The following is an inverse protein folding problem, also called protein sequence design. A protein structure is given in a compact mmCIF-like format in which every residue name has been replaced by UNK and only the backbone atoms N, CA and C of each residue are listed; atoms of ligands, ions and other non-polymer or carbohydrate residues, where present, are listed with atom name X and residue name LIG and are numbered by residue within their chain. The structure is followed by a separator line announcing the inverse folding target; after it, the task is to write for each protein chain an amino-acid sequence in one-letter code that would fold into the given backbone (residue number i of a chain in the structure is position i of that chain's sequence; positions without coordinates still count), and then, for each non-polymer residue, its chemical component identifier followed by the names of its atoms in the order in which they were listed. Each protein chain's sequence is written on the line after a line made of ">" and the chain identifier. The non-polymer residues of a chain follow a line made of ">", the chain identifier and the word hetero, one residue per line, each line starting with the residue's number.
data_IF_070399038352
#
_entry.id   IF_070399038352
#
_cell.length_a   1.000
_cell.length_b   1.000
_cell.length_c   1.000
_cell.angle_alpha   90.00
_cell.angle_beta   90.00
_cell.angle_gamma   90.00
#
_symmetry.space_group_name_H-M   'P 1'
#
loop_
_entity.id
_entity.type
_entity.pdbx_description
1 polymer ?
#
# COMPACT_ATOMS: atom_id res chain seq x y z
N UNK A 1 -2.87 -4.00 -15.90
CA UNK A 1 -2.46 -5.31 -16.08
C UNK A 1 -2.79 -6.49 -16.78
N UNK A 2 -1.83 -7.09 -17.55
CA UNK A 2 -2.23 -8.68 -18.52
C UNK A 2 -1.31 -9.18 -17.53
N UNK A 3 -2.15 -10.46 -17.65
CA UNK A 3 -1.62 -12.05 -17.84
C UNK A 3 -0.43 -12.28 -17.09
N UNK A 4 -0.50 -11.16 -15.46
CA UNK A 4 1.09 -11.55 -14.46
C UNK A 4 1.05 -12.86 -14.21
N UNK A 5 2.40 -13.40 -14.21
CA UNK A 5 3.20 -14.29 -13.49
C UNK A 5 4.02 -13.94 -12.33
N UNK A 6 3.81 -14.31 -11.16
CA UNK A 6 5.09 -14.30 -10.26
C UNK A 6 4.97 -15.56 -9.75
N UNK A 7 6.31 -16.64 -9.92
CA UNK A 7 6.76 -17.66 -9.29
C UNK A 7 7.71 -17.27 -8.66
N UNK A 8 7.83 -18.19 -7.20
CA UNK A 8 9.14 -18.02 -6.44
C UNK A 8 9.69 -19.64 -6.44
N UNK A 9 11.25 -19.54 -6.83
CA UNK A 9 12.13 -20.60 -6.48
C UNK A 9 12.46 -21.13 -5.39
N UNK A 10 12.17 -22.69 -4.99
CA UNK A 10 12.00 -23.13 -3.64
C UNK A 10 13.42 -23.96 -3.63
N UNK A 11 14.78 -23.18 -3.05
CA UNK A 11 15.74 -23.92 -3.06
C UNK A 11 16.14 -24.97 -1.78
N UNK A 12 16.86 -26.13 -2.43
CA UNK A 12 16.85 -27.49 -1.05
C UNK A 12 18.33 -27.95 -1.31
N UNK A 13 18.48 -28.95 -1.00
CA UNK A 13 19.51 -29.90 -0.76
C UNK A 13 21.15 -29.22 -0.51
N UNK A 14 21.90 -29.69 -0.54
CA UNK A 14 23.63 -29.17 0.02
C UNK A 14 23.75 -28.43 -1.33
N UNK A 15 23.45 -28.30 -2.34
CA UNK A 15 24.18 -27.71 -3.68
C UNK A 15 22.83 -26.26 -3.21
N UNK A 16 22.15 -26.06 -2.84
CA UNK A 16 20.86 -25.04 -3.16
C UNK A 16 20.42 -24.73 -4.40
N UNK A 17 20.24 -25.92 -4.78
CA UNK A 17 19.93 -26.19 -6.18
C UNK A 17 18.14 -25.60 -5.86
N UNK A 18 17.43 -25.33 -7.15
CA UNK A 18 15.74 -25.00 -7.26
C UNK A 18 15.22 -26.29 -7.51
N UNK A 19 14.22 -26.73 -6.48
CA UNK A 19 13.82 -28.21 -6.47
C UNK A 19 12.35 -27.98 -7.09
N UNK A 20 11.59 -26.96 -6.60
CA UNK A 20 10.53 -26.70 -6.70
C UNK A 20 10.14 -25.37 -7.16
N UNK A 21 9.32 -24.93 -8.04
CA UNK A 21 8.51 -23.51 -8.05
C UNK A 21 6.96 -23.45 -7.40
N UNK A 22 7.27 -22.32 -6.56
CA UNK A 22 5.56 -21.71 -5.48
C UNK A 22 4.96 -21.51 -6.93
N UNK A 23 4.01 -21.23 -7.26
CA UNK A 23 3.17 -20.26 -8.21
C UNK A 23 2.40 -19.24 -7.55
N UNK A 24 2.47 -18.30 -7.20
CA UNK A 24 1.80 -17.74 -6.49
C UNK A 24 0.98 -16.40 -7.25
N UNK A 25 0.90 -16.15 -8.75
CA UNK A 25 0.65 -15.91 -9.53
C UNK A 25 -0.07 -16.30 -10.65
N UNK A 26 -0.81 -16.81 -11.44
CA UNK A 26 -0.61 -17.06 -12.92
C UNK A 26 -1.74 -16.37 -13.35
N UNK A 27 -1.19 -15.66 -14.66
CA UNK A 27 -1.87 -15.07 -15.55
C UNK A 27 -3.19 -13.97 -15.14
N UNK A 28 -2.87 -13.58 -13.90
CA UNK A 28 -4.01 -12.51 -13.24
C UNK A 28 -3.98 -11.15 -14.08
N UNK A 29 -5.29 -11.01 -14.44
CA UNK A 29 -5.62 -9.66 -15.75
C UNK A 29 -6.51 -8.88 -14.89
N UNK A 30 -6.31 -7.39 -14.41
CA UNK A 30 -7.62 -6.53 -14.41
C UNK A 30 -6.74 -5.23 -14.51
N UNK A 31 -8.45 -4.46 -14.45
CA UNK A 31 -7.90 -2.98 -15.33
C UNK A 31 -8.36 -2.12 -13.75
N UNK A 32 -7.53 -1.02 -13.20
CA UNK A 32 -8.35 -0.15 -12.29
C UNK A 32 -8.43 1.51 -12.39
N UNK A 33 -9.19 2.14 -12.11
CA UNK A 33 -9.46 3.36 -12.79
C UNK A 33 -9.47 4.07 -11.67
N UNK A 34 -9.22 5.73 -12.29
CA UNK A 34 -9.17 6.60 -11.30
C UNK A 34 -10.55 6.73 -10.07
N UNK A 35 -10.35 7.28 -8.86
CA UNK A 35 -11.48 7.06 -8.32
C UNK A 35 -12.39 5.42 -7.76
N UNK A 36 -11.98 4.62 -8.40
CA UNK A 36 -12.27 3.24 -8.11
C UNK A 36 -11.57 2.81 -7.13
N UNK A 37 -12.38 1.45 -6.10
CA UNK A 37 -11.46 1.03 -5.46
C UNK A 37 -11.96 -0.89 -6.24
N UNK A 38 -11.04 -0.96 -6.81
CA UNK A 38 -11.27 -2.81 -7.09
C UNK A 38 -10.20 -4.12 -5.77
N UNK A 39 -11.41 -4.28 -5.28
CA UNK A 39 -10.93 -6.13 -4.34
C UNK A 39 -10.31 -6.73 -4.83
N UNK A 40 -9.37 -7.64 -4.52
CA UNK A 40 -8.67 -8.80 -4.79
C UNK A 40 -9.21 -9.76 -3.28
N UNK A 41 -10.22 -10.70 -3.78
CA UNK A 41 -10.95 -11.51 -2.95
C UNK A 41 -10.07 -13.06 -2.52
N UNK A 42 -10.10 -13.56 -1.97
CA UNK A 42 -9.41 -15.22 -2.05
C UNK A 42 -8.96 -15.65 -0.60
N UNK A 43 -8.81 -16.71 -0.59
CA UNK A 43 -8.22 -17.76 0.64
C UNK A 43 -6.68 -16.88 0.67
N UNK A 44 -6.03 -17.34 2.28
CA UNK A 44 -5.24 -16.97 2.73
C UNK A 44 -3.92 -17.88 1.77
N UNK A 45 -2.70 -17.41 1.12
CA UNK A 45 -1.90 -17.83 -0.20
C UNK A 45 -2.05 -17.73 -0.88
N UNK A 46 -3.39 -17.60 -1.69
CA UNK A 46 -3.74 -17.43 -3.14
C UNK A 46 -3.31 -16.40 -3.89
N UNK A 47 -2.21 -15.63 -3.33
CA UNK A 47 -1.48 -14.95 -4.30
C UNK A 47 -1.72 -13.39 -4.40
N UNK A 48 -2.60 -13.07 -3.32
CA UNK A 48 -3.57 -11.49 -3.28
C UNK A 48 -2.24 -10.20 -3.26
N UNK A 49 -1.53 -10.34 -1.92
CA UNK A 49 -0.16 -9.84 -1.68
C UNK A 49 0.84 -9.76 -2.64
N UNK A 50 1.22 -10.90 -3.12
CA UNK A 50 1.86 -11.47 -3.97
C UNK A 50 1.34 -10.17 -5.17
N UNK A 51 0.40 -10.26 -5.83
CA UNK A 51 0.45 -9.11 -7.20
C UNK A 51 0.30 -7.85 -6.52
N UNK A 52 -0.11 -7.46 -5.24
CA UNK A 52 0.13 -5.97 -5.34
C UNK A 52 1.54 -5.18 -4.89
N UNK A 53 2.36 -6.39 -4.45
CA UNK A 53 3.97 -6.36 -4.29
C UNK A 53 4.20 -5.94 -5.56
N UNK A 54 3.52 -7.48 -6.84
CA UNK A 54 4.52 -7.42 -8.09
C UNK A 54 3.86 -5.47 -8.67
N UNK A 55 3.00 -4.95 -8.63
CA UNK A 55 2.85 -3.34 -9.37
C UNK A 55 3.67 -3.08 -9.03
N UNK A 56 4.13 -2.95 -7.71
CA UNK A 56 5.17 -1.80 -7.34
C UNK A 56 6.57 -2.41 -7.71
N UNK A 57 7.07 -3.34 -7.99
CA UNK A 57 8.24 -4.18 -8.46
C UNK A 57 8.80 -4.43 -6.95
N UNK A 58 8.15 -4.95 -5.83
CA UNK A 58 8.78 -5.37 -4.85
C UNK A 58 8.95 -6.94 -5.17
N UNK A 59 8.50 -7.90 -6.14
CA UNK A 59 8.49 -8.96 -6.38
C UNK A 59 8.73 -8.96 -7.83
N UNK A 60 9.66 -9.60 -8.11
CA UNK A 60 9.94 -9.66 -9.76
C UNK A 60 8.75 -10.89 -10.34
N UNK A 61 8.41 -10.61 -11.52
CA UNK A 61 7.97 -11.10 -11.93
C UNK A 61 8.14 -11.87 -13.50
N UNK A 62 7.73 -13.10 -13.91
CA UNK A 62 8.22 -13.64 -15.05
C UNK A 62 7.28 -13.68 -16.25
N UNK A 63 6.66 -13.26 -16.05
CA UNK A 63 5.21 -12.56 -17.76
C UNK A 63 4.47 -11.81 -16.92
N UNK A 64 4.05 -11.56 -17.97
CA UNK A 64 2.43 -10.49 -17.72
C UNK A 64 2.87 -9.28 -18.51
N UNK A 65 2.21 -7.98 -18.67
CA UNK A 65 2.60 -6.38 -18.01
C UNK A 65 1.92 -5.98 -17.30
N UNK A 66 2.41 -4.60 -17.14
CA UNK A 66 1.83 -4.17 -16.18
C UNK A 66 1.96 -2.64 -16.55
N UNK A 67 0.99 -1.83 -17.13
CA UNK A 67 0.98 -0.33 -17.92
C UNK A 67 -0.16 0.56 -16.44
N UNK A 68 0.67 1.67 -16.56
CA UNK A 68 0.11 2.49 -15.74
C UNK A 68 0.22 3.86 -16.17
N UNK A 69 -0.92 5.18 -16.59
CA UNK A 69 -1.28 5.82 -17.05
C UNK A 69 -0.68 5.46 -18.65
N UNK A 70 -0.79 4.59 -19.33
CA UNK A 70 -0.38 4.46 -20.90
C UNK A 70 0.89 3.99 -21.02
N UNK A 71 1.61 3.87 -19.57
CA UNK A 71 3.35 3.90 -20.00
C UNK A 71 3.55 2.48 -19.13
N UNK A 72 3.82 1.75 -19.76
CA UNK A 72 4.76 0.36 -19.69
C UNK A 72 5.41 -0.27 -18.29
N UNK A 73 5.27 -0.59 -17.32
CA UNK A 73 5.82 -0.18 -15.94
C UNK A 73 6.78 -1.40 -15.63
N UNK A 74 6.62 -2.54 -16.11
CA UNK A 74 7.15 -4.03 -15.59
C UNK A 74 8.74 -3.99 -15.77
N UNK A 75 9.04 -3.05 -17.05
CA UNK A 75 10.25 -3.06 -17.73
C UNK A 75 11.48 -1.96 -16.82
N UNK A 76 10.31 -1.00 -15.99
CA UNK A 76 11.28 0.23 -15.34
C UNK A 76 12.53 -0.55 -14.03
N UNK A 77 13.35 0.32 -14.21
CA UNK A 77 14.84 0.37 -13.65
C UNK A 77 15.20 1.75 -12.81
N UNK A 78 16.24 1.23 -11.63
CA UNK A 78 16.72 2.38 -11.04
C UNK A 78 15.53 4.18 -10.71
N UNK A 79 15.99 5.10 -11.32
CA UNK A 79 15.14 6.18 -10.96
C UNK A 79 14.54 6.33 -11.83
N UNK A 80 13.64 5.55 -12.45
CA UNK A 80 12.56 5.95 -13.61
C UNK A 80 11.58 4.62 -12.74
N UNK A 81 11.73 3.76 -11.89
CA UNK A 81 10.88 3.15 -11.21
C UNK A 81 11.04 3.53 -9.82
N UNK A 82 12.36 4.73 -9.20
CA UNK A 82 11.78 4.95 -8.32
C UNK A 82 10.85 6.79 -8.45
N UNK A 83 11.01 7.27 -9.65
CA UNK A 83 9.87 7.80 -9.85
C UNK A 83 8.44 7.33 -10.26
N UNK A 84 8.10 5.84 -10.42
CA UNK A 84 6.47 5.64 -10.72
C UNK A 84 6.32 5.51 -9.27
N UNK A 85 7.16 5.13 -8.06
CA UNK A 85 6.62 4.68 -6.59
C UNK A 85 6.05 5.92 -5.79
N UNK A 86 6.15 6.91 -6.87
CA UNK A 86 5.36 8.08 -6.07
C UNK A 86 4.04 8.44 -6.04
N UNK A 87 3.83 7.32 -7.33
CA UNK A 87 2.01 7.60 -7.62
C UNK A 87 1.49 6.35 -7.24
N UNK A 88 2.00 5.40 -7.17
CA UNK A 88 1.66 4.08 -5.97
C UNK A 88 2.37 3.79 -4.97
N UNK A 89 1.34 3.58 -3.54
CA UNK A 89 1.61 3.64 -2.39
C UNK A 89 1.28 2.23 -1.67
N UNK A 90 1.69 2.11 -0.82
CA UNK A 90 1.07 0.67 -0.35
C UNK A 90 1.05 0.73 1.20
N UNK A 91 -0.31 0.45 1.99
CA UNK A 91 -0.96 -0.13 3.05
C UNK A 91 -0.26 -1.60 3.99
N UNK A 92 0.94 -1.63 4.27
CA UNK A 92 0.99 -2.96 4.40
C UNK A 92 -0.15 -3.30 5.78
N UNK A 93 -0.27 -4.72 5.83
CA UNK A 93 -0.70 -5.54 6.86
C UNK A 93 -1.07 -5.38 8.28
N UNK A 94 0.08 -4.79 8.61
CA UNK A 94 0.66 -4.75 9.96
C UNK A 94 1.29 -3.49 10.44
N UNK A 95 0.42 -2.61 11.07
CA UNK A 95 0.93 -0.94 11.22
C UNK A 95 1.98 -1.12 11.85
N UNK A 96 2.28 -2.30 13.23
CA UNK A 96 3.03 -2.47 13.64
C UNK A 96 4.50 -2.66 12.89
N UNK A 97 4.46 -3.68 12.55
CA UNK A 97 6.30 -3.41 11.85
C UNK A 97 6.45 -2.61 10.32
N UNK A 98 5.41 -1.64 10.43
CA UNK A 98 5.29 -0.89 8.99
C UNK A 98 6.00 0.53 9.31
N UNK A 99 6.22 0.39 11.02
CA UNK A 99 6.55 2.26 11.30
C UNK A 99 8.00 1.41 12.60
N UNK A 100 9.02 2.40 12.25
CA UNK A 100 10.03 2.02 12.47
C UNK A 100 9.58 2.94 14.26
N UNK A 101 10.56 1.83 15.52
CA UNK A 101 10.03 2.15 16.71
C UNK A 101 10.68 3.35 17.42
N UNK A 102 11.66 3.43 16.62
CA UNK A 102 12.59 4.57 16.86
C UNK A 102 12.47 5.89 16.45
N UNK A 103 11.94 6.18 15.36
CA UNK A 103 11.34 7.38 14.30
C UNK A 103 10.17 7.73 15.13
N UNK A 104 10.18 9.07 14.88
CA UNK A 104 8.71 9.73 15.50
C UNK A 104 7.68 9.58 14.10
N UNK A 105 6.53 9.85 14.58
CA UNK A 105 5.37 9.48 13.65
C UNK A 105 5.65 10.62 12.64
N UNK A 106 6.00 12.04 12.56
CA UNK A 106 6.23 12.93 11.67
C UNK A 106 7.07 12.38 10.72
N UNK A 107 8.43 12.02 11.51
CA UNK A 107 9.50 11.36 10.87
C UNK A 107 9.14 10.58 9.95
N UNK A 108 8.60 9.60 10.43
CA UNK A 108 7.38 8.36 9.43
C UNK A 108 6.94 9.01 8.48
N UNK A 109 6.10 9.74 8.74
CA UNK A 109 5.55 10.40 7.54
C UNK A 109 5.97 11.37 6.49
N UNK A 110 7.06 12.13 7.09
CA UNK A 110 7.76 12.97 6.18
C UNK A 110 9.59 12.59 5.70
N UNK A 111 9.44 10.81 5.79
CA UNK A 111 10.45 10.26 5.04
C UNK A 111 10.17 9.94 3.57
N UNK A 112 9.11 9.55 2.83
CA UNK A 112 9.00 9.69 1.79
C UNK A 112 9.43 10.82 0.92
N UNK A 113 8.64 12.06 1.40
CA UNK A 113 8.99 13.71 1.26
C UNK A 113 10.26 13.68 0.72
N UNK A 114 11.00 13.08 1.69
CA UNK A 114 12.32 13.42 1.82
C UNK A 114 13.71 12.54 0.71
N UNK A 115 13.17 10.84 0.63
CA UNK A 115 13.52 10.23 -0.39
C UNK A 115 12.92 10.65 -1.82
N UNK A 116 12.03 11.00 -2.19
CA UNK A 116 11.61 12.12 -3.30
C UNK A 116 12.07 13.23 -3.73
N UNK A 117 12.91 13.99 -2.80
CA UNK A 117 13.13 15.72 -2.90
C UNK A 117 12.46 16.53 -3.29
N UNK A 118 10.81 15.86 -2.65
CA UNK A 118 9.78 17.20 -2.64
C UNK A 118 9.90 17.73 -1.95
N UNK A 119 9.83 18.22 -0.73
CA UNK A 119 9.20 19.01 0.56
C UNK A 119 10.41 18.76 1.41
N UNK A 120 11.14 20.07 2.35
CA UNK A 120 12.21 19.90 3.00
C UNK A 120 11.68 21.41 3.91
N UNK A 121 12.41 21.20 5.33
CA UNK A 121 11.98 22.00 6.73
C UNK A 121 10.48 22.39 6.70
N UNK A 122 9.64 23.61 6.51
CA UNK A 122 9.13 24.31 7.09
C UNK A 122 7.68 23.17 6.55
N UNK A 123 8.10 23.50 4.97
CA UNK A 123 6.86 22.87 4.31
C UNK A 123 6.39 21.58 4.40
N UNK A 124 7.50 20.72 4.33
CA UNK A 124 7.50 19.38 5.01
C UNK A 124 6.70 19.43 6.21
N UNK A 125 6.38 19.98 7.44
CA UNK A 125 6.27 20.23 8.16
C UNK A 125 4.46 20.09 8.56
N UNK A 126 4.34 21.37 7.67
CA UNK A 126 2.76 21.84 7.25
C UNK A 126 2.53 20.71 6.54
N UNK A 127 2.97 20.07 5.89
CA UNK A 127 2.32 18.81 5.07
C UNK A 127 2.09 17.43 5.85
N UNK A 128 2.63 17.60 7.03
CA UNK A 128 2.68 16.36 7.68
C UNK A 128 1.48 16.80 8.65
N UNK A 129 1.30 17.85 9.18
CA UNK A 129 0.46 18.31 10.07
C UNK A 129 -0.80 18.15 9.59
N UNK A 130 -0.66 19.02 8.08
CA UNK A 130 -2.34 18.58 7.25
C UNK A 130 -3.11 16.70 7.41
N UNK A 131 -1.11 16.43 6.84
CA UNK A 131 -1.88 15.07 7.04
C UNK A 131 -2.73 13.78 8.05
N UNK A 132 -1.50 14.44 8.82
CA UNK A 132 -2.26 13.99 10.89
C UNK A 132 -3.88 14.45 10.63
N UNK A 133 -4.40 15.42 10.38
CA UNK A 133 -5.15 16.67 10.45
C UNK A 133 -6.24 15.68 9.73
N UNK A 134 -6.36 15.33 8.56
CA UNK A 134 -6.42 14.30 7.31
C UNK A 134 -7.34 12.73 7.62
N UNK A 135 -6.10 12.04 8.95
CA UNK A 135 -6.19 11.02 9.45
C UNK A 135 -7.15 10.73 10.78
N UNK A 136 -7.61 12.30 11.06
CA UNK A 136 -8.22 12.37 12.30
C UNK A 136 -7.24 11.77 13.65
N UNK A 137 -5.87 12.88 13.22
CA UNK A 137 -5.07 13.14 14.30
C UNK A 137 -4.89 14.66 14.39
N UNK A 138 -4.17 14.50 15.82
CA UNK A 138 -3.49 16.23 15.89
C UNK A 138 -2.28 16.36 15.37
N UNK A 139 -1.99 17.86 14.76
CA UNK A 139 -0.36 17.59 14.79
C UNK A 139 0.30 17.68 15.81
N UNK A 140 0.40 17.92 16.75
CA UNK A 140 1.14 17.69 17.58
C UNK A 140 1.66 16.25 18.03
N UNK A 141 0.96 15.06 17.53
CA UNK A 141 1.20 13.88 17.34
C UNK A 141 2.54 13.68 16.34
N UNK A 142 2.56 14.16 16.17
CA UNK A 142 4.71 14.12 15.10
C UNK A 142 5.53 13.90 15.49
N UNK A 143 5.11 14.67 16.87
CA UNK A 143 6.67 14.64 17.72
C UNK A 143 6.27 12.92 18.94
N UNK A 144 5.32 12.34 18.58
CA UNK A 144 5.55 11.15 19.51
C UNK A 144 5.74 9.95 18.71
N UNK A 145 6.31 8.71 19.46
CA UNK A 145 6.55 7.90 18.65
C UNK A 145 5.62 6.40 18.75
N UNK A 146 5.35 5.65 17.75
CA UNK A 146 4.74 4.93 17.12
C UNK A 146 3.76 4.03 18.48
N UNK A 147 5.00 3.54 19.52
CA UNK A 147 4.64 2.90 20.88
C UNK A 147 3.20 3.66 21.53
N UNK A 148 3.20 5.20 21.37
CA UNK A 148 2.24 6.12 22.43
C UNK A 148 1.08 5.70 21.34
N UNK A 149 0.81 4.72 20.78
CA UNK A 149 -0.74 4.87 19.77
C UNK A 149 -1.30 3.68 20.15
N UNK A 150 -2.47 3.27 19.79
CA UNK A 150 -3.56 2.67 19.43
C UNK A 150 -3.12 2.03 18.29
N UNK A 151 -3.50 0.44 18.09
CA UNK A 151 -3.52 0.46 17.10
C UNK A 151 -4.39 1.04 15.34
N UNK A 152 -5.60 1.39 15.66
CA UNK A 152 -6.02 2.22 14.99
C UNK A 152 -5.68 3.20 14.36
N UNK A 153 -5.02 4.29 15.44
CA UNK A 153 -4.47 5.07 15.41
C UNK A 153 -3.22 4.86 14.68
N UNK A 154 -2.51 3.90 14.66
CA UNK A 154 -1.13 3.58 13.90
C UNK A 154 -1.64 3.13 12.69
N UNK A 155 -2.58 2.61 12.30
CA UNK A 155 -3.17 2.44 10.64
C UNK A 155 -3.64 3.61 10.10
N UNK A 156 -3.96 4.42 10.97
CA UNK A 156 -4.13 6.31 10.58
C UNK A 156 -3.09 6.87 10.14
N UNK A 157 -1.50 6.80 10.84
CA UNK A 157 -0.28 7.13 10.70
C UNK A 157 0.06 6.30 9.24
N UNK A 158 -0.13 4.95 8.84
CA UNK A 158 0.11 4.24 7.73
C UNK A 158 -0.59 4.95 6.50
N UNK A 159 -1.70 5.17 7.03
CA UNK A 159 -2.55 5.92 5.98
C UNK A 159 -2.04 7.45 5.56
N UNK A 160 -1.24 8.09 6.60
CA UNK A 160 -0.94 9.67 6.08
C UNK A 160 0.32 9.21 5.92
N UNK A 161 1.54 8.61 5.74
CA UNK A 161 2.42 8.32 5.18
C UNK A 161 1.85 7.89 4.15
N UNK A 162 1.22 6.65 3.21
CA UNK A 162 0.67 6.48 1.99
C UNK A 162 0.56 7.67 1.33
N UNK A 163 0.08 8.66 2.13
CA UNK A 163 -0.83 9.59 1.19
C UNK A 163 0.56 10.86 1.28
N UNK A 164 1.59 10.61 1.84
CA UNK A 164 2.65 12.12 1.57
C UNK A 164 2.46 12.70 0.53
N UNK A 165 2.64 11.46 -0.59
CA UNK A 165 3.26 11.91 -2.14
C UNK A 165 2.07 12.19 -2.69
N UNK A 166 0.91 12.33 -2.72
CA UNK A 166 0.16 12.46 -3.82
C UNK A 166 -0.19 11.51 -4.44
N UNK A 167 -0.92 10.06 -4.33
CA UNK A 167 -0.76 8.68 -5.18
C UNK A 167 -1.77 8.92 -5.96
N UNK A 168 -1.95 8.29 -7.07
CA UNK A 168 -2.70 7.85 -8.10
C UNK A 168 -3.21 6.67 -7.51
N UNK A 169 -2.51 5.82 -7.12
CA UNK A 169 -2.97 4.34 -6.98
C UNK A 169 -2.63 4.10 -5.21
N UNK A 170 -3.52 3.47 -4.56
CA UNK A 170 -3.27 2.66 -2.93
C UNK A 170 -3.63 1.56 -3.09
N UNK A 171 -2.27 1.14 -2.51
CA UNK A 171 -2.98 -1.17 -2.68
C UNK A 171 -2.74 -1.25 -0.89
N UNK A 172 -4.12 -1.11 -0.69
CA UNK A 172 -3.91 -1.61 0.78
C UNK A 172 -4.05 -3.29 0.86
N UNK A 173 -3.24 -3.78 1.07
CA UNK A 173 -3.13 -5.02 2.02
C UNK A 173 -3.14 -5.42 3.07
N UNK A 174 -4.87 -6.09 3.12
CA UNK A 174 -5.23 -6.72 4.51
C UNK A 174 -5.36 -5.31 5.85
N UNK A 175 -5.10 -4.51 5.46
CA UNK A 175 -4.83 -2.72 5.92
C UNK A 175 -5.99 -2.99 7.51
N UNK A 176 -6.94 -3.65 7.14
CA UNK A 176 -7.83 -2.97 8.18
C UNK A 176 -8.28 -4.59 9.24
N UNK A 177 -7.52 -5.91 8.53
CA UNK A 177 -7.88 -7.37 9.22
C UNK A 177 -7.75 -7.77 10.98
N UNK A 178 -7.00 -6.81 11.35
CA UNK A 178 -6.16 -6.47 12.88
C UNK A 178 -7.02 -5.57 13.59
N UNK A 179 -8.01 -4.87 13.21
CA UNK A 179 -8.91 -3.90 13.80
C UNK A 179 -9.93 -4.09 14.30
N UNK A 180 -10.60 -3.80 15.59
CA UNK A 180 -11.48 -4.29 16.13
C UNK A 180 -12.65 -3.76 15.18
N UNK A 181 -13.97 -4.14 15.04
CA UNK A 181 -14.97 -3.82 14.66
C UNK A 181 -15.53 -2.28 14.04
N UNK A 182 -15.62 -1.76 15.25
CA UNK A 182 -15.79 -0.13 15.29
C UNK A 182 -14.40 0.72 14.53
N UNK A 183 -13.53 0.24 15.35
CA UNK A 183 -12.46 0.94 14.86
C UNK A 183 -12.29 0.83 12.92
N UNK A 184 -12.28 -0.84 12.69
CA UNK A 184 -12.61 -1.09 11.39
C UNK A 184 -13.42 -0.53 10.74
N UNK A 185 -14.66 0.13 10.87
CA UNK A 185 -15.53 0.61 10.45
C UNK A 185 -15.29 2.33 9.52
N UNK A 186 -14.67 2.59 10.85
CA UNK A 186 -13.92 4.51 10.95
C UNK A 186 -12.57 4.47 9.70
N UNK A 187 -12.21 3.34 9.98
CA UNK A 187 -10.82 3.06 8.89
C UNK A 187 -11.67 3.33 7.36
N UNK A 188 -12.17 2.46 7.39
CA UNK A 188 -12.85 2.11 6.02
C UNK A 188 -13.48 3.31 5.56
N UNK A 189 -14.48 4.44 6.31
CA UNK A 189 -15.24 5.53 6.16
C UNK A 189 -14.17 6.53 5.64
N UNK A 190 -12.76 6.59 6.48
CA UNK A 190 -12.02 7.26 6.13
C UNK A 190 -11.16 6.82 4.86
N UNK A 191 -11.27 5.71 4.51
CA UNK A 191 -10.72 5.87 2.85
C UNK A 191 -11.70 6.06 2.24
N UNK A 192 -12.78 5.81 2.56
CA UNK A 192 -13.41 6.59 1.57
C UNK A 192 -13.83 7.55 1.19
N UNK A 193 -13.56 8.52 2.02
CA UNK A 193 -13.45 10.18 2.22
C UNK A 193 -12.37 10.34 1.81
N UNK A 194 -11.33 9.89 1.90
CA UNK A 194 -9.75 9.98 0.99
C UNK A 194 -10.03 10.15 -0.22
N UNK A 195 -10.67 8.64 -0.70
CA UNK A 195 -10.81 8.71 -2.09
C UNK A 195 -11.58 9.73 -2.80
N UNK A 196 -12.50 10.01 -1.98
CA UNK A 196 -13.49 10.79 -2.33
C UNK A 196 -12.81 12.21 -2.96
N UNK A 197 -11.97 12.57 -2.26
CA UNK A 197 -11.78 14.13 -2.12
C UNK A 197 -10.43 14.10 -2.86
N UNK A 198 -9.68 12.88 -2.92
CA UNK A 198 -8.15 13.29 -3.67
C UNK A 198 -7.94 12.28 -5.06
N UNK A 199 -9.61 11.40 -5.35
CA UNK A 199 -9.27 11.15 -6.45
C UNK A 199 -8.51 10.19 -6.51
N UNK A 200 -7.99 9.20 -5.73
CA UNK A 200 -7.27 8.01 -5.51
C UNK A 200 -8.10 7.11 -5.49
N UNK A 201 -7.26 5.67 -6.17
CA UNK A 201 -7.50 4.65 -6.63
C UNK A 201 -7.30 4.09 -5.96
N UNK A 202 -8.29 2.66 -5.33
CA UNK A 202 -7.43 1.47 -4.62
C UNK A 202 -7.30 0.37 -4.52
N UNK A 203 -6.57 -0.09 -4.85
CA UNK A 203 -6.49 -2.03 -5.03
C UNK A 203 -6.56 -2.60 -3.66
N UNK A 204 -7.50 -2.84 -2.87
CA UNK A 204 -7.92 -3.20 -1.77
C UNK A 204 -7.65 -4.73 -1.76
N UNK A 205 -6.97 -5.22 -0.90
CA UNK A 205 -6.82 -6.73 -0.74
C UNK A 205 -7.36 -7.31 0.48
N UNK A 206 -8.47 -7.92 0.59
CA UNK A 206 -9.12 -8.26 1.95
C UNK A 206 -9.78 -9.91 1.83
N UNK A 207 -9.51 -10.71 2.62
CA UNK A 207 -10.36 -11.81 2.85
C UNK A 207 -11.60 -11.88 3.66
N UNK A 208 -12.15 -10.50 4.60
CA UNK A 208 -13.42 -10.28 4.66
C UNK A 208 -14.55 -9.82 3.63
N UNK A 209 -15.52 -10.12 3.46
CA UNK A 209 -16.46 -10.17 2.43
C UNK A 209 -17.52 -9.17 2.96
N UNK A 210 -17.79 -8.54 4.40
CA UNK A 210 -18.49 -7.42 4.98
C UNK A 210 -17.59 -5.75 4.69
N UNK A 211 -15.90 -6.15 4.61
CA UNK A 211 -15.46 -5.10 4.60
C UNK A 211 -15.63 -4.47 3.02
N UNK A 212 -15.26 -5.62 2.24
CA UNK A 212 -15.35 -5.80 0.44
C UNK A 212 -16.42 -5.42 0.12
N UNK A 213 -17.83 -5.77 0.69
CA UNK A 213 -19.32 -5.30 -0.10
C UNK A 213 -19.38 -3.44 0.78
N UNK A 214 -18.71 -3.25 1.53
CA UNK A 214 -18.48 -2.01 2.04
C UNK A 214 -17.77 -0.79 1.26
N UNK A 215 -16.45 -1.23 0.59
CA UNK A 215 -15.08 -0.17 -0.02
C UNK A 215 -15.34 -0.32 -0.88
N UNK A 216 -15.65 -1.28 -1.72
CA UNK A 216 -15.71 -1.89 -3.15
C UNK A 216 -16.75 -1.46 -4.43
N UNK A 217 -15.93 -1.14 -5.68
CA UNK A 217 -16.86 -1.25 -6.58
C UNK A 217 -16.84 -2.14 -7.74
N UNK A 218 -15.94 -2.93 -7.65
CA UNK A 218 -15.51 -4.22 -8.52
C UNK A 218 -14.59 -4.98 -7.60
N UNK A 219 -15.03 -6.04 -7.53
CA UNK A 219 -14.58 -7.53 -7.22
C UNK A 219 -13.69 -8.04 -8.28
#
# INVERSE_FOLDING_TARGET
>A
MRDLVARFPVRGGLLNRVTREVHAVEKVSFDLWPGETLSLVGESGCGKSTTGRALLRLVETQGGTITFDGQRIDTLAGGKLQALRRNIQFIFQDPYASLDPRQTVGDSIMEPLRVHGLLRGEAARERVAWLLKRVGLQPEHAWRYPHAFSGGQRQRICIARALALNPKVVIADESVSALDVSIRAQIINLMLDLQREMGIAFLFISHDMAVVERISHRV
#
